data_IF_170355558392
#
_entry.id   IF_170355558392
#
_cell.length_a   1.000
_cell.length_b   1.000
_cell.length_c   1.000
_cell.angle_alpha   90.00
_cell.angle_beta   90.00
_cell.angle_gamma   90.00
#
_symmetry.space_group_name_H-M   'P 1'
#
loop_
_entity.id
_entity.type
_entity.pdbx_description
1 polymer ?
#
# COMPACT_ATOMS: atom_id res chain seq x y z
N UNK A 1 13.59 -14.02 6.77
CA UNK A 1 13.27 -12.70 6.00
C UNK A 1 13.76 -12.76 4.76
N UNK A 2 13.25 -12.76 3.70
CA UNK A 2 14.17 -13.13 1.99
C UNK A 2 13.88 -11.68 1.54
N UNK A 3 15.13 -10.74 1.02
CA UNK A 3 14.84 -9.66 0.15
C UNK A 3 14.90 -10.70 -1.36
N UNK A 4 14.18 -9.69 -2.24
CA UNK A 4 14.03 -10.15 -3.46
C UNK A 4 14.11 -8.92 -4.31
N UNK A 5 14.84 -8.76 -5.76
CA UNK A 5 14.21 -7.52 -6.71
C UNK A 5 12.62 -8.11 -7.30
N UNK A 6 11.78 -7.55 -7.38
CA UNK A 6 10.42 -7.57 -7.84
C UNK A 6 10.41 -7.55 -9.27
N UNK A 7 10.90 -6.25 -9.65
CA UNK A 7 11.04 -5.79 -11.09
C UNK A 7 12.26 -5.29 -11.42
N UNK A 8 12.74 -5.54 -12.24
CA UNK A 8 14.03 -4.66 -12.94
C UNK A 8 13.75 -3.89 -14.32
N UNK A 9 14.25 -2.87 -14.21
CA UNK A 9 14.50 -1.91 -15.89
C UNK A 9 15.75 -1.34 -15.99
N UNK A 10 16.38 -1.59 -17.15
CA UNK A 10 17.97 -1.11 -17.48
C UNK A 10 17.34 0.26 -18.00
N UNK A 11 18.23 0.79 -17.23
CA UNK A 11 18.07 2.31 -17.67
C UNK A 11 20.05 2.90 -18.81
N UNK A 12 19.55 3.24 -19.41
CA UNK A 12 20.55 3.86 -20.65
C UNK A 12 21.66 4.35 -19.89
N UNK A 13 21.91 5.41 -19.05
CA UNK A 13 22.35 6.38 -18.59
C UNK A 13 22.77 6.21 -16.34
N UNK A 14 21.47 5.72 -16.16
CA UNK A 14 21.74 5.44 -14.57
C UNK A 14 21.86 4.23 -14.06
N UNK A 15 21.92 3.66 -12.85
CA UNK A 15 21.48 2.18 -12.36
C UNK A 15 20.01 1.99 -12.70
N UNK A 16 20.33 0.47 -12.50
CA UNK A 16 19.12 0.41 -12.98
C UNK A 16 17.66 0.07 -12.13
N UNK A 17 16.74 0.41 -12.57
CA UNK A 17 15.41 0.89 -12.19
C UNK A 17 14.81 -0.49 -10.96
N UNK A 18 15.35 -0.67 -9.90
CA UNK A 18 14.70 -1.87 -9.08
C UNK A 18 13.90 -1.79 -7.99
N UNK A 19 12.64 -2.79 -8.20
CA UNK A 19 11.56 -2.62 -7.15
C UNK A 19 12.13 -3.61 -5.99
N UNK A 20 12.11 -4.00 -4.90
CA UNK A 20 12.46 -4.07 -3.95
C UNK A 20 11.09 -4.86 -3.00
N UNK A 21 11.41 -6.27 -2.99
CA UNK A 21 10.14 -6.59 -2.43
C UNK A 21 10.87 -7.78 -0.48
N UNK A 22 10.47 -7.21 0.39
CA UNK A 22 10.83 -8.14 1.57
C UNK A 22 9.81 -9.59 1.84
N UNK A 23 10.00 -10.20 1.88
CA UNK A 23 8.96 -11.57 2.09
C UNK A 23 9.68 -11.97 3.82
N UNK A 24 8.25 -12.14 4.19
CA UNK A 24 8.29 -13.22 5.80
C UNK A 24 7.34 -14.05 5.78
N UNK A 25 7.78 -15.12 5.91
CA UNK A 25 6.97 -16.80 6.43
C UNK A 25 7.29 -17.09 5.39
N UNK A 26 6.09 -18.10 5.24
CA UNK A 26 6.55 -19.12 4.05
C UNK A 26 4.72 -19.91 3.83
N UNK A 27 4.52 -20.01 2.57
CA UNK A 27 3.04 -20.88 2.16
C UNK A 27 2.65 -20.09 1.39
N UNK A 28 1.15 -19.49 1.55
CA UNK A 28 0.02 -19.02 0.85
C UNK A 28 0.42 -17.25 1.44
N UNK A 29 0.02 -17.15 0.00
CA UNK A 29 -0.03 -15.11 -0.09
C UNK A 29 -0.87 -14.77 0.90
N UNK A 30 -0.64 -14.59 1.77
CA UNK A 30 -1.07 -13.41 3.01
C UNK A 30 -1.43 -12.23 2.68
N UNK A 31 -0.67 -11.54 3.28
CA UNK A 31 -1.04 -10.06 2.67
C UNK A 31 0.13 -9.51 1.90
N UNK A 32 -0.23 -8.37 1.21
CA UNK A 32 0.96 -7.98 0.65
C UNK A 32 0.79 -6.20 1.21
N UNK A 33 1.86 -5.68 1.25
CA UNK A 33 1.84 -3.75 1.71
C UNK A 33 2.92 -3.75 1.11
N UNK A 34 2.43 -2.29 0.48
CA UNK A 34 2.90 -1.27 -0.97
C UNK A 34 2.83 -0.16 -0.09
N UNK A 35 4.22 0.20 -0.15
CA UNK A 35 4.78 1.56 0.95
C UNK A 35 4.64 2.90 -0.46
N UNK A 36 5.63 3.76 -0.32
CA UNK A 36 6.24 4.83 -1.06
C UNK A 36 5.40 4.35 -2.94
N UNK A 37 4.41 5.36 -3.63
CA UNK A 37 4.58 4.83 -4.89
C UNK A 37 4.96 6.57 -6.02
N UNK A 38 4.52 7.69 -4.61
CA UNK A 38 5.25 8.88 -5.11
C UNK A 38 6.48 9.42 -4.69
N UNK A 39 7.14 10.14 -5.03
CA UNK A 39 8.54 10.17 -4.63
C UNK A 39 8.17 11.32 -3.20
N UNK A 40 7.15 11.83 -3.01
CA UNK A 40 7.03 12.69 -1.86
C UNK A 40 6.60 12.04 -0.51
N UNK A 41 6.37 10.73 -0.41
CA UNK A 41 5.93 9.57 0.61
C UNK A 41 7.22 9.08 1.36
N UNK A 42 7.88 9.97 1.57
CA UNK A 42 8.85 9.94 2.93
C UNK A 42 8.66 9.20 4.16
N UNK A 43 7.13 9.54 4.73
CA UNK A 43 6.40 9.43 5.68
C UNK A 43 5.87 7.47 5.67
N UNK A 44 5.66 7.31 4.25
CA UNK A 44 5.12 5.99 4.06
C UNK A 44 6.42 5.02 3.39
N UNK A 45 7.01 5.62 3.26
CA UNK A 45 8.48 4.72 3.43
C UNK A 45 9.17 4.67 4.73
N UNK A 46 9.35 5.64 5.78
CA UNK A 46 9.93 5.42 6.61
C UNK A 46 8.74 4.18 7.45
N UNK A 47 7.33 4.03 7.64
CA UNK A 47 6.41 3.53 8.09
C UNK A 47 7.09 1.97 7.55
N UNK A 48 6.97 1.96 6.57
CA UNK A 48 7.56 0.53 6.15
C UNK A 48 8.96 0.13 6.95
N UNK A 49 9.74 1.03 6.58
CA UNK A 49 11.28 0.89 7.45
C UNK A 49 10.98 0.44 8.74
N UNK A 50 10.07 0.67 9.72
CA UNK A 50 9.37 0.44 10.82
C UNK A 50 9.10 -1.39 11.00
N UNK A 51 8.03 -1.34 9.91
CA UNK A 51 7.15 -2.20 9.65
C UNK A 51 8.47 -3.28 9.45
N UNK A 52 9.23 -3.49 8.21
CA UNK A 52 10.20 -4.28 7.81
C UNK A 52 11.10 -5.07 9.16
N UNK A 53 11.71 -3.87 9.75
CA UNK A 53 12.33 -4.05 11.43
C UNK A 53 11.56 -4.81 12.15
N UNK A 54 10.16 -4.35 12.79
CA UNK A 54 9.38 -5.07 13.41
C UNK A 54 8.88 -6.95 13.20
N UNK A 55 8.52 -6.81 11.40
CA UNK A 55 8.66 -7.86 10.93
C UNK A 55 9.97 -9.45 11.25
N UNK A 56 11.15 -8.40 10.83
CA UNK A 56 12.35 -9.57 11.31
C UNK A 56 12.09 -10.03 12.72
N UNK A 57 12.00 -8.88 13.92
CA UNK A 57 11.89 -9.72 15.38
C UNK A 57 10.67 -10.29 15.26
N UNK A 58 9.56 -10.23 14.87
CA UNK A 58 8.05 -11.32 15.02
C UNK A 58 9.20 -12.39 14.18
N UNK A 59 8.95 -12.61 13.33
CA UNK A 59 9.95 -13.75 11.93
C UNK A 59 10.62 -14.03 13.26
N UNK A 60 11.35 -13.73 13.68
CA UNK A 60 12.77 -14.44 14.94
C UNK A 60 12.18 -15.01 15.61
N UNK A 61 10.81 -14.37 16.36
CA UNK A 61 10.25 -14.92 17.51
C UNK A 61 9.17 -16.57 16.68
N UNK A 62 9.25 -16.78 16.06
CA UNK A 62 8.22 -17.60 15.57
C UNK A 62 6.79 -17.11 15.29
N UNK A 63 6.60 -16.05 15.47
CA UNK A 63 5.00 -15.45 16.00
C UNK A 63 4.17 -15.32 14.29
N UNK A 64 4.86 -15.36 13.47
CA UNK A 64 4.52 -15.72 12.20
C UNK A 64 3.57 -16.85 11.73
N UNK A 65 2.20 -17.10 11.95
CA UNK A 65 1.24 -18.06 11.74
C UNK A 65 2.17 -18.73 10.60
N UNK A 66 1.96 -20.07 10.94
CA UNK A 66 2.84 -20.98 9.81
C UNK A 66 1.88 -21.21 8.76
N UNK A 67 2.33 -21.38 7.34
CA UNK A 67 1.89 -21.66 6.23
C UNK A 67 1.52 -20.14 5.34
N UNK A 68 1.62 -19.31 6.04
CA UNK A 68 1.07 -17.66 5.41
C UNK A 68 2.62 -16.56 5.44
N UNK A 69 2.63 -16.14 4.34
CA UNK A 69 3.27 -15.16 3.60
C UNK A 69 2.98 -14.06 3.60
N UNK A 70 4.16 -12.89 4.27
CA UNK A 70 3.75 -11.15 3.75
C UNK A 70 4.77 -10.99 3.55
N UNK A 71 4.81 -10.07 1.78
CA UNK A 71 5.07 -9.16 1.17
C UNK A 71 5.06 -7.83 1.87
N UNK A 72 6.60 -7.27 1.65
CA UNK A 72 6.29 -5.69 1.79
C UNK A 72 6.82 -4.98 0.74
N UNK A 73 6.54 -4.17 0.31
CA UNK A 73 7.19 -3.33 -0.99
C UNK A 73 7.42 -1.68 -0.79
N UNK A 74 8.53 -1.31 -0.41
CA UNK A 74 8.64 0.14 0.58
C UNK A 74 8.52 1.01 -0.23
N UNK A 75 9.02 0.65 -1.45
CA UNK A 75 8.56 1.86 -2.25
C UNK A 75 8.65 1.22 -4.07
N UNK A 76 7.86 1.58 -4.61
CA UNK A 76 7.42 1.67 -6.21
C UNK A 76 7.90 2.57 -7.24
N UNK A 77 8.58 3.24 -6.14
CA UNK A 77 9.08 4.52 -7.12
C UNK A 77 10.36 5.18 -6.26
N UNK A 78 11.86 4.68 -6.17
CA UNK A 78 12.41 5.49 -5.71
C UNK A 78 13.32 6.40 -6.13
N UNK A 79 13.33 6.13 -7.99
CA UNK A 79 14.06 7.24 -8.21
C UNK A 79 13.25 8.74 -8.40
N UNK A 80 11.87 8.97 -8.52
CA UNK A 80 11.59 10.04 -7.69
C UNK A 80 11.68 10.31 -6.74
N UNK A 81 11.50 9.53 -5.69
CA UNK A 81 12.06 9.83 -4.44
C UNK A 81 13.45 10.33 -3.84
N UNK A 82 14.37 9.55 -4.79
CA UNK A 82 15.49 10.19 -4.57
C UNK A 82 15.97 11.69 -4.86
N UNK A 83 14.84 12.08 -5.87
CA UNK A 83 14.81 13.65 -6.28
C UNK A 83 13.46 14.66 -5.74
N UNK A 84 13.13 13.95 -4.60
CA UNK A 84 11.52 14.55 -4.27
C UNK A 84 10.94 15.23 -5.22
N UNK A 85 10.34 14.02 -5.97
CA UNK A 85 9.55 14.79 -6.98
C UNK A 85 8.36 13.62 -7.00
N UNK A 86 7.16 14.54 -6.87
CA UNK A 86 6.20 13.50 -6.69
C UNK A 86 5.61 12.59 -7.51
N UNK A 87 5.56 12.97 -8.75
CA UNK A 87 5.31 11.93 -9.58
C UNK A 87 6.56 11.56 -10.43
N UNK A 88 6.58 10.18 -11.84
CA UNK A 88 7.76 9.63 -12.60
C UNK A 88 8.77 10.64 -13.20
N UNK A 89 10.19 10.47 -12.60
CA UNK A 89 11.29 11.58 -12.76
C UNK A 89 10.64 12.09 -14.59
N UNK A 90 10.31 11.29 -15.51
CA UNK A 90 11.11 11.30 -16.82
C UNK A 90 9.52 12.27 -17.82
N UNK A 91 8.62 11.64 -17.39
CA UNK A 91 7.10 12.17 -17.69
C UNK A 91 6.60 12.50 -17.13
N UNK A 92 6.56 13.13 -15.49
CA UNK A 92 5.26 13.42 -14.95
C UNK A 92 4.13 12.93 -14.38
N UNK A 93 4.12 11.09 -14.96
CA UNK A 93 3.22 10.57 -15.11
C UNK A 93 2.72 10.30 -13.25
N UNK A 94 2.01 10.15 -12.72
CA UNK A 94 1.22 9.10 -11.54
C UNK A 94 0.84 8.22 -11.76
N UNK A 95 1.58 7.23 -10.67
CA UNK A 95 1.65 5.61 -11.14
C UNK A 95 0.18 5.48 -10.31
N UNK A 96 0.07 5.63 -9.64
CA UNK A 96 -1.13 5.55 -9.21
C UNK A 96 -2.56 5.54 -10.32
N UNK A 97 -2.35 6.13 -11.32
CA UNK A 97 -2.56 5.93 -12.37
C UNK A 97 -2.95 5.56 -13.20
N UNK A 98 -2.25 4.29 -13.45
CA UNK A 98 -1.71 3.54 -14.32
C UNK A 98 -1.81 2.00 -14.24
N UNK A 99 -2.77 1.70 -13.39
CA UNK A 99 -3.19 0.51 -12.39
C UNK A 99 -4.83 0.27 -13.03
N UNK A 100 -4.54 -1.10 -14.03
CA UNK A 100 -3.92 -2.34 -13.55
C UNK A 100 -2.45 -1.90 -14.34
N UNK A 101 -2.12 -1.47 -15.26
CA UNK A 101 -1.48 -1.07 -15.99
C UNK A 101 -1.57 -1.76 -17.23
N UNK A 102 0.24 -1.63 -17.78
CA UNK A 102 0.14 -2.62 -19.25
C UNK A 102 1.52 -2.76 -19.88
N UNK A 103 2.00 -3.71 -19.72
CA UNK A 103 2.99 -4.37 -19.70
C UNK A 103 4.29 -4.24 -21.54
N UNK A 104 3.15 -3.93 -22.26
CA UNK A 104 3.78 -2.93 -23.78
C UNK A 104 3.82 -1.62 -23.25
N UNK A 105 3.14 -1.13 -22.53
CA UNK A 105 3.20 0.51 -22.41
C UNK A 105 4.54 1.34 -22.16
N UNK A 106 4.36 2.55 -22.05
CA UNK A 106 5.07 3.29 -21.50
C UNK A 106 5.87 3.01 -20.07
N UNK A 107 7.06 3.54 -19.58
CA UNK A 107 7.73 3.15 -18.34
C UNK A 107 6.62 2.95 -17.09
N UNK A 108 5.85 4.17 -16.77
CA UNK A 108 5.45 3.51 -15.47
C UNK A 108 4.04 2.74 -15.77
N UNK A 109 3.55 2.60 -17.13
CA UNK A 109 2.39 1.79 -16.97
C UNK A 109 3.26 0.32 -16.67
N UNK A 110 4.13 -0.30 -17.27
CA UNK A 110 5.11 -1.52 -17.40
C UNK A 110 5.17 -1.52 -15.93
N UNK A 111 5.86 -0.85 -15.34
CA UNK A 111 5.92 -0.50 -13.66
C UNK A 111 4.64 -0.89 -13.02
N UNK A 112 3.67 -0.38 -13.36
CA UNK A 112 2.22 -0.83 -12.85
C UNK A 112 1.90 -2.14 -13.02
N UNK A 113 1.85 -2.43 -13.84
CA UNK A 113 1.65 -3.66 -14.75
C UNK A 113 2.44 -5.12 -13.67
N UNK A 114 3.50 -5.06 -13.55
CA UNK A 114 4.85 -5.68 -13.07
C UNK A 114 3.95 -5.99 -11.30
N UNK A 115 3.88 -4.35 -10.51
CA UNK A 115 3.29 -4.28 -9.55
C UNK A 115 2.19 -5.14 -9.40
N UNK A 116 1.04 -5.01 -10.29
CA UNK A 116 -0.35 -5.12 -10.09
C UNK A 116 -0.34 -6.61 -9.74
N UNK A 117 0.97 -7.57 -11.12
CA UNK A 117 0.89 -8.99 -10.87
C UNK A 117 1.58 -9.76 -10.25
N UNK A 118 2.22 -8.70 -9.41
CA UNK A 118 3.14 -9.56 -8.04
C UNK A 118 1.88 -9.81 -7.33
N UNK A 119 1.65 -8.52 -6.68
CA UNK A 119 0.45 -8.52 -5.55
C UNK A 119 -0.93 -9.03 -6.00
N UNK A 120 -1.38 -9.63 -7.33
CA UNK A 120 -3.00 -9.92 -7.72
C UNK A 120 -3.03 -11.33 -6.59
N UNK A 121 -2.33 -12.24 -6.22
CA UNK A 121 -2.15 -13.68 -5.94
C UNK A 121 -2.51 -13.47 -4.28
N UNK A 122 -2.83 -12.47 -3.47
CA UNK A 122 -2.28 -12.47 -2.19
C UNK A 122 -3.82 -11.72 -1.80
N UNK A 123 -4.14 -12.35 -0.75
CA UNK A 123 -5.33 -12.62 0.25
C UNK A 123 -6.31 -11.29 0.55
N UNK A 124 -4.84 -10.17 1.10
CA UNK A 124 -4.87 -8.89 1.58
C UNK A 124 -4.14 -7.95 1.30
N UNK A 125 -4.57 -6.77 1.02
CA UNK A 125 -3.46 -5.46 0.32
C UNK A 125 -3.61 -4.61 0.87
N UNK A 126 -2.54 -4.19 1.52
CA UNK A 126 -2.52 -2.69 2.29
C UNK A 126 -1.55 -2.01 1.59
N UNK A 127 -1.92 -0.56 1.27
CA UNK A 127 -1.54 0.85 0.32
C UNK A 127 -0.92 1.78 0.91
N UNK A 128 0.11 2.28 1.56
CA UNK A 128 0.31 3.48 2.61
C UNK A 128 0.45 4.25 1.72
N UNK A 129 -0.79 5.36 1.55
CA UNK A 129 -1.04 6.19 0.40
C UNK A 129 -0.96 7.56 0.92
N UNK A 130 -0.32 8.69 0.31
CA UNK A 130 -0.45 10.43 0.48
C UNK A 130 -1.81 11.07 -0.03
N UNK A 131 -1.94 11.91 0.39
CA UNK A 131 -3.04 12.81 -0.20
C UNK A 131 -2.13 13.34 -1.15
N UNK A 132 -3.44 14.10 -2.24
CA UNK A 132 -2.94 15.07 -2.98
C UNK A 132 -3.15 16.60 -2.54
N UNK A 133 -4.00 16.82 -1.63
CA UNK A 133 -4.38 17.99 -0.71
C UNK A 133 -3.18 18.33 -0.30
N UNK A 134 -2.75 19.21 -0.26
CA UNK A 134 -1.88 19.70 0.58
C UNK A 134 -2.45 19.75 2.40
N UNK A 135 -1.61 19.42 3.51
CA UNK A 135 -2.31 19.88 4.26
C UNK A 135 -2.54 18.23 5.49
N UNK A 136 -3.38 18.43 6.73
CA UNK A 136 -2.79 18.14 7.50
C UNK A 136 -4.19 16.71 8.03
N UNK A 137 -4.43 15.45 8.00
CA UNK A 137 -5.17 14.76 8.15
C UNK A 137 -4.98 13.78 9.40
N UNK A 138 -6.64 13.51 9.93
CA UNK A 138 -6.34 12.46 10.97
C UNK A 138 -5.93 11.11 10.01
N UNK A 139 -5.23 10.68 10.98
CA UNK A 139 -4.99 9.08 10.89
C UNK A 139 -6.28 8.05 10.33
N UNK A 140 -6.73 7.33 9.33
CA UNK A 140 -7.75 6.82 8.95
C UNK A 140 -7.52 5.67 8.53
N UNK A 141 -8.29 4.60 8.59
CA UNK A 141 -8.12 3.76 7.16
C UNK A 141 -9.19 3.93 6.24
N UNK A 142 -9.36 3.97 5.02
CA UNK A 142 -9.94 4.03 3.67
C UNK A 142 -10.08 3.05 3.32
N UNK A 143 -11.71 2.23 3.39
CA UNK A 143 -12.43 1.07 2.02
C UNK A 143 -12.92 1.90 0.82
N UNK A 144 -12.98 1.31 -0.09
CA UNK A 144 -14.06 1.55 -1.19
C UNK A 144 -15.15 1.10 -0.81
N UNK A 145 -16.48 1.23 -1.22
CA UNK A 145 -17.69 0.72 -1.48
C UNK A 145 -17.81 -0.09 -2.62
N UNK A 146 -17.38 -1.12 -2.88
CA UNK A 146 -17.49 -2.25 -4.01
C UNK A 146 -18.45 -2.83 -3.89
N UNK A 147 -19.44 -3.82 -2.66
CA UNK A 147 -19.64 -4.74 -2.40
C UNK A 147 -18.99 -5.86 -1.96
N UNK A 148 -17.65 -5.69 -1.68
CA UNK A 148 -16.62 -6.41 -1.33
C UNK A 148 -15.72 -6.01 -0.19
N UNK A 149 -16.14 -5.33 0.62
CA UNK A 149 -15.60 -4.43 1.86
C UNK A 149 -15.89 -5.36 2.97
N UNK A 150 -14.60 -5.81 3.57
CA UNK A 150 -15.16 -6.31 5.07
C UNK A 150 -14.50 -4.96 6.19
N UNK A 151 -15.95 -4.67 7.03
CA UNK A 151 -15.58 -3.48 7.36
C UNK A 151 -14.86 -3.67 9.13
N UNK A 152 -14.91 -5.38 9.38
CA UNK A 152 -14.72 -5.87 10.47
C UNK A 152 -12.99 -6.01 10.30
N UNK A 153 -12.29 -6.33 9.72
CA UNK A 153 -11.01 -6.56 9.16
C UNK A 153 -10.28 -5.13 9.46
N UNK A 154 -11.06 -4.22 8.52
CA UNK A 154 -11.14 -2.59 8.51
C UNK A 154 -10.93 -2.05 9.85
N UNK A 155 -11.98 -2.29 10.63
CA UNK A 155 -12.23 -1.88 12.32
C UNK A 155 -11.01 -2.25 12.95
N UNK A 156 -10.43 -3.19 12.65
CA UNK A 156 -9.24 -3.83 13.71
C UNK A 156 -7.27 -3.22 13.60
N UNK A 157 -7.53 -2.66 12.46
CA UNK A 157 -6.76 -1.75 12.19
C UNK A 157 -6.69 -0.63 13.53
N UNK A 158 -7.34 -0.24 14.48
CA UNK A 158 -7.51 0.70 15.80
C UNK A 158 -6.95 1.80 15.37
N UNK A 159 -7.14 2.23 14.37
CA UNK A 159 -7.34 3.45 13.72
C UNK A 159 -8.45 4.56 14.13
N UNK A 160 -8.23 5.63 14.21
CA UNK A 160 -9.36 6.23 15.10
C UNK A 160 -10.69 6.21 14.45
N UNK A 161 -10.85 6.43 12.54
CA UNK A 161 -11.51 6.46 12.26
C UNK A 161 -11.67 5.45 10.71
N UNK A 162 -12.63 5.10 10.21
CA UNK A 162 -13.00 4.25 9.37
C UNK A 162 -13.89 5.11 7.83
N UNK A 163 -13.05 5.00 6.67
CA UNK A 163 -13.55 6.16 5.48
C UNK A 163 -13.82 4.94 4.81
N UNK A 164 -15.39 5.12 4.51
CA UNK A 164 -15.78 4.03 3.37
C UNK A 164 -16.38 5.64 2.53
N UNK A 165 -15.53 4.88 1.19
CA UNK A 165 -16.18 5.64 0.27
C UNK A 165 -16.51 5.56 -0.76
N UNK A 166 -17.67 5.39 -1.56
CA UNK A 166 -17.97 5.45 -2.78
C UNK A 166 -16.95 5.94 -4.08
N UNK A 167 -16.87 4.62 -4.85
CA UNK A 167 -16.05 4.93 -6.35
C UNK A 167 -16.55 5.57 -7.39
N UNK A 168 -15.57 7.06 -7.94
CA UNK A 168 -16.23 7.34 -8.78
C UNK A 168 -15.39 7.37 -10.01
N UNK A 169 -15.86 7.55 -11.23
CA UNK A 169 -15.64 7.29 -12.62
C UNK A 169 -13.19 7.18 -12.47
N UNK A 170 -13.20 8.44 -12.12
CA UNK A 170 -11.86 8.52 -12.06
C UNK A 170 -11.23 7.73 -10.78
N UNK A 171 -11.53 7.05 -10.12
CA UNK A 171 -11.15 5.79 -9.18
C UNK A 171 -10.74 4.84 -10.04
N UNK A 172 -11.67 4.47 -11.13
CA UNK A 172 -11.25 3.21 -11.98
C UNK A 172 -10.12 3.31 -12.23
N UNK A 173 -8.59 4.16 -12.23
CA UNK A 173 -7.52 3.60 -12.26
C UNK A 173 -6.51 3.08 -11.14
N UNK A 174 -7.22 3.65 -9.76
CA UNK A 174 -6.30 3.16 -8.75
C UNK A 174 -5.73 2.16 -8.82
N UNK A 175 -4.92 1.51 -8.30
CA UNK A 175 -5.08 0.09 -7.44
C UNK A 175 -5.92 -0.47 -6.48
N UNK A 176 -6.51 0.67 -5.83
CA UNK A 176 -7.59 0.05 -5.02
C UNK A 176 -8.75 -0.19 -5.83
N UNK A 177 -8.94 0.44 -6.70
CA UNK A 177 -10.18 -0.07 -7.53
C UNK A 177 -10.40 -1.57 -8.37
N UNK A 178 -9.11 -1.75 -9.13
CA UNK A 178 -8.79 -2.56 -10.37
C UNK A 178 -8.61 -4.08 -9.79
N UNK A 179 -8.62 -3.83 -8.10
CA UNK A 179 -8.50 -5.80 -7.65
C UNK A 179 -9.99 -5.77 -6.90
N UNK A 180 -10.96 -6.66 -7.88
CA UNK A 180 -12.40 -6.89 -7.76
C UNK A 180 -12.36 -8.02 -6.50
N UNK A 181 -11.16 -8.61 -6.17
CA UNK A 181 -11.74 -9.84 -4.94
C UNK A 181 -10.84 -9.73 -4.05
N UNK A 182 -10.16 -8.96 -3.31
CA UNK A 182 -9.29 -8.63 -2.23
C UNK A 182 -10.06 -7.99 -1.09
N UNK A 183 -10.84 -8.11 0.29
CA UNK A 183 -11.45 -7.72 1.49
C UNK A 183 -10.08 -6.97 1.96
N UNK A 184 -10.05 -6.10 2.42
CA UNK A 184 -9.00 -4.73 3.17
C UNK A 184 -7.78 -4.26 2.04
N UNK A 185 -8.52 -3.27 1.08
CA UNK A 185 -7.68 -2.14 0.74
C UNK A 185 -8.70 -1.33 1.79
N UNK A 186 -7.91 -1.34 3.07
CA UNK A 186 -8.02 -0.50 4.28
C UNK A 186 -6.87 0.45 4.22
N UNK A 187 -6.98 1.52 2.79
CA UNK A 187 -6.03 2.54 3.42
C UNK A 187 -5.75 3.06 4.31
N UNK A 188 -5.05 2.86 4.64
CA UNK A 188 -4.11 3.33 6.45
C UNK A 188 -3.64 4.92 5.75
N UNK A 189 -4.35 5.60 6.43
CA UNK A 189 -3.75 6.78 5.90
C UNK A 189 -3.27 7.28 7.09
N UNK A 190 -1.89 7.65 7.15
CA UNK A 190 -0.96 8.08 7.74
C UNK A 190 -1.11 9.90 7.26
N UNK A 191 -1.71 10.72 7.87
CA UNK A 191 -1.35 11.57 7.59
C UNK A 191 -1.41 12.62 8.95
N UNK A 192 -0.10 13.41 9.35
CA UNK A 192 0.17 14.10 10.21
C UNK A 192 -0.72 15.60 10.01
N UNK A 193 -1.30 15.51 10.29
CA UNK A 193 -1.65 17.00 10.94
C UNK A 193 -3.22 17.78 11.03
N UNK A 194 -3.06 18.75 11.90
CA UNK A 194 -4.01 20.29 12.21
C UNK A 194 -5.35 20.60 11.08
N UNK A 195 -6.28 20.08 11.55
CA UNK A 195 -8.02 20.50 11.22
C UNK A 195 -7.52 21.71 9.80
N UNK A 196 -8.79 21.37 8.80
CA UNK A 196 -10.06 21.91 9.13
C UNK A 196 -10.90 20.67 7.89
N UNK A 197 -12.70 21.11 8.35
CA UNK A 197 -13.62 20.48 7.75
C UNK A 197 -13.80 20.60 6.13
N UNK A 198 -14.08 18.70 6.35
CA UNK A 198 -15.24 18.78 5.14
C UNK A 198 -15.89 17.47 5.63
N UNK A 199 -17.45 17.56 5.50
CA UNK A 199 -18.19 16.09 6.11
C UNK A 199 -17.94 15.28 5.02
N UNK A 200 -17.52 14.07 5.94
CA UNK A 200 -17.02 12.85 5.72
C UNK A 200 -18.30 12.35 6.94
N UNK A 201 -18.46 11.10 5.50
CA UNK A 201 -19.39 10.10 6.95
C UNK A 201 -18.69 9.00 7.80
N UNK A 202 -18.29 9.75 8.67
CA UNK A 202 -17.10 9.17 10.39
C UNK A 202 -17.76 8.08 10.56
N UNK A 203 -17.35 7.22 10.47
CA UNK A 203 -17.85 6.28 11.99
C UNK A 203 -16.36 6.32 12.69
N UNK A 204 -16.93 6.46 13.83
CA UNK A 204 -16.08 6.54 15.31
C UNK A 204 -15.96 4.69 15.51
N UNK A 205 -14.85 4.54 15.95
CA UNK A 205 -14.82 3.01 15.89
C UNK A 205 -14.83 3.22 18.27
N UNK A 206 -16.11 3.20 18.15
CA UNK A 206 -16.63 3.12 19.63
C UNK A 206 -16.93 2.02 20.08
N UNK A 207 -16.42 0.49 19.51
CA UNK A 207 -16.23 -0.89 19.52
C UNK A 207 -15.21 -1.25 20.43
N UNK A 208 -15.09 -1.87 21.57
CA UNK A 208 -14.32 -2.66 22.44
C UNK A 208 -12.92 -3.29 21.48
N UNK A 209 -11.84 -3.24 21.75
CA UNK A 209 -10.54 -3.01 21.28
C UNK A 209 -10.18 -4.46 21.20
N UNK A 210 -10.95 -5.37 19.71
CA UNK A 210 -10.00 -6.75 19.69
C UNK A 210 -9.08 -6.20 19.32
N UNK A 211 -8.32 -7.03 19.55
CA UNK A 211 -7.16 -7.12 18.85
C UNK A 211 -6.97 -8.06 17.70
N UNK A 212 -6.77 -7.72 16.72
CA UNK A 212 -7.23 -9.13 15.11
C UNK A 212 -5.82 -9.47 15.42
N UNK A 213 -5.88 -11.02 15.46
CA UNK A 213 -4.79 -12.10 14.82
C UNK A 213 -4.87 -11.78 13.63
N UNK A 214 -4.12 -11.24 12.82
CA UNK A 214 -4.29 -11.42 11.47
C UNK A 214 -3.42 -12.31 10.88
N UNK A 215 -2.34 -12.68 11.11
CA UNK A 215 -0.94 -13.54 10.93
C UNK A 215 -0.21 -13.69 12.17
N UNK A 216 -0.49 -12.97 13.13
CA UNK A 216 0.85 -12.94 14.29
C UNK A 216 0.33 -14.23 15.33
N UNK A 217 0.58 -15.00 15.95
CA UNK A 217 0.25 -16.02 17.14
C UNK A 217 0.16 -15.22 18.52
#
# INVERSE_FOLDING_TARGET
MKREILFDLKSPYRNNFQIHGFRFGEGKKAVAIVGAMRGDEIQQQFICSQLVKNLIEIEAKGLIWKGHEILVIPSANHFSMNINKRFWAMDNTDINRMFPGYDKGETTQRIAAALFEIIKGYHYGIQLASFYLRGEFIPHVRVMDTGYQDLDVAESFGLPYVLVREPVAFDTTLLNYNRHNIFLFRRCFFAVGKKTNNRIRVMSTKREKKTPNFILK
#
